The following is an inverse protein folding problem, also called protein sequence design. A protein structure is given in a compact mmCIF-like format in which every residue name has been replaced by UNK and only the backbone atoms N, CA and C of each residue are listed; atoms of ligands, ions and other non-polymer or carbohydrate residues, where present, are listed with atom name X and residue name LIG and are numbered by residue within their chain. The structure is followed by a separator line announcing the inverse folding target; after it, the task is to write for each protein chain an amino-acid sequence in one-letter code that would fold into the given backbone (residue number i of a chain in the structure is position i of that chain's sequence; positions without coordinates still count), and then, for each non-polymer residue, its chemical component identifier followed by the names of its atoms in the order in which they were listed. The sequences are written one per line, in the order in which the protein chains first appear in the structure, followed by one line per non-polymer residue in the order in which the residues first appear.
data_IF_880679369879
#
_entry.id   IF_880679369879
#
_cell.length_a   1.000
_cell.length_b   1.000
_cell.length_c   1.000
_cell.angle_alpha   90.00
_cell.angle_beta   90.00
_cell.angle_gamma   90.00
#
_symmetry.space_group_name_H-M   'P 1'
#
loop_
_entity.id
_entity.type
_entity.pdbx_description
1 polymer ?
#
# COMPACT_ATOMS: atom_id res chain seq x y z
N UNK A 1 10.13 29.36 -0.17
CA UNK A 1 9.05 29.92 -1.14
C UNK A 1 9.23 29.69 -2.75
N UNK A 2 10.72 30.32 -3.07
CA UNK A 2 10.61 29.95 -4.66
C UNK A 2 10.96 28.11 -5.56
N UNK A 3 11.36 28.21 -4.42
CA UNK A 3 12.16 26.70 -4.72
C UNK A 3 10.72 25.70 -4.45
N UNK A 4 9.99 25.75 -3.43
CA UNK A 4 8.40 24.76 -3.17
C UNK A 4 7.60 25.24 -4.25
N UNK A 5 7.52 26.43 -4.62
CA UNK A 5 6.58 26.97 -5.75
C UNK A 5 6.76 26.50 -7.10
N UNK A 6 8.18 26.98 -6.98
CA UNK A 6 8.73 25.92 -8.51
C UNK A 6 8.75 24.05 -8.56
N UNK A 7 8.45 24.05 -7.65
CA UNK A 7 8.30 22.23 -7.55
C UNK A 7 7.04 21.86 -7.25
N UNK A 8 6.07 22.29 -6.93
CA UNK A 8 4.87 22.25 -6.94
C UNK A 8 3.90 22.70 -8.27
N UNK A 9 4.49 23.76 -8.80
CA UNK A 9 3.98 24.14 -10.29
C UNK A 9 4.77 23.15 -11.33
N UNK A 10 5.96 22.51 -11.10
CA UNK A 10 6.47 21.54 -11.92
C UNK A 10 5.51 20.08 -11.58
N UNK A 11 5.03 19.91 -10.97
CA UNK A 11 4.37 18.62 -10.64
C UNK A 11 2.99 18.78 -10.64
N UNK A 12 2.51 19.73 -10.93
CA UNK A 12 0.85 20.44 -11.07
C UNK A 12 0.84 20.20 -12.57
N UNK A 13 1.93 20.48 -13.24
CA UNK A 13 2.25 20.41 -15.18
C UNK A 13 2.34 18.98 -15.22
N UNK A 14 2.95 18.02 -14.41
CA UNK A 14 3.01 17.01 -14.58
C UNK A 14 1.35 15.53 -14.43
N UNK A 15 1.12 17.21 -13.47
CA UNK A 15 -0.33 16.41 -13.28
C UNK A 15 -1.32 16.51 -14.16
N UNK A 16 -1.17 17.50 -15.28
CA UNK A 16 -1.93 18.23 -16.10
C UNK A 16 -3.55 18.85 -15.18
N UNK A 17 -3.36 19.33 -14.09
CA UNK A 17 -3.87 20.39 -12.92
C UNK A 17 -4.09 21.68 -13.04
N UNK A 18 -4.67 22.47 -12.50
CA UNK A 18 -4.81 23.79 -12.05
C UNK A 18 -3.87 23.70 -10.53
N UNK A 19 -2.97 24.98 -10.18
CA UNK A 19 -2.49 24.94 -9.43
C UNK A 19 -2.87 25.11 -8.02
N UNK A 20 -4.27 25.31 -8.11
CA UNK A 20 -4.98 25.74 -6.90
C UNK A 20 -5.63 24.31 -6.77
N UNK A 21 -6.11 23.21 -7.71
CA UNK A 21 -7.03 21.93 -7.65
C UNK A 21 -5.26 20.62 -7.53
N UNK A 22 -4.00 21.06 -7.73
CA UNK A 22 -3.28 20.35 -7.15
C UNK A 22 -2.94 20.66 -5.54
N UNK A 23 -3.21 22.14 -5.30
CA UNK A 23 -2.78 22.10 -3.58
C UNK A 23 -3.90 21.70 -2.75
N UNK A 24 -5.23 21.62 -3.96
CA UNK A 24 -6.80 21.09 -3.03
C UNK A 24 -6.58 19.28 -3.08
N UNK A 25 -6.42 18.79 -4.16
CA UNK A 25 -6.60 17.10 -4.59
C UNK A 25 -5.61 16.38 -4.94
N UNK A 26 -4.00 17.08 -5.59
CA UNK A 26 -3.14 16.09 -5.97
C UNK A 26 -1.74 16.48 -5.84
N UNK A 27 -1.26 16.78 -4.56
CA UNK A 27 0.34 17.14 -4.71
C UNK A 27 0.88 16.05 -3.28
N UNK A 28 1.69 15.97 -3.14
CA UNK A 28 2.81 15.03 -2.00
C UNK A 28 2.52 15.76 -0.56
N UNK A 29 2.00 15.25 0.44
CA UNK A 29 1.71 15.98 1.40
C UNK A 29 2.43 17.00 2.40
N UNK A 30 4.12 16.30 2.33
CA UNK A 30 5.18 17.30 2.52
C UNK A 30 5.19 18.61 1.99
N UNK A 31 5.05 18.37 0.60
CA UNK A 31 5.46 19.60 -0.34
C UNK A 31 4.80 20.81 0.04
N UNK A 32 3.20 20.77 0.05
CA UNK A 32 1.48 21.02 0.33
C UNK A 32 1.99 21.98 2.18
N UNK A 33 2.40 20.97 2.52
CA UNK A 33 2.72 21.22 4.58
C UNK A 33 3.26 22.32 3.97
N UNK A 34 4.83 22.33 3.45
CA UNK A 34 5.80 23.23 3.79
C UNK A 34 5.45 24.60 3.27
N UNK A 35 5.23 24.47 2.12
CA UNK A 35 4.03 25.89 1.36
C UNK A 35 3.96 26.69 2.13
N UNK A 36 2.62 25.58 2.69
CA UNK A 36 1.54 26.35 3.71
C UNK A 36 2.21 26.91 4.88
N UNK A 37 3.43 26.34 5.63
CA UNK A 37 3.60 26.97 6.54
C UNK A 37 4.44 28.21 6.48
N UNK A 38 5.23 28.15 5.32
CA UNK A 38 6.30 29.02 4.71
C UNK A 38 5.07 30.53 4.57
N UNK A 39 3.69 30.00 3.78
CA UNK A 39 2.90 31.35 3.91
C UNK A 39 2.68 31.59 4.75
N UNK A 40 1.94 31.39 5.87
CA UNK A 40 1.24 31.27 7.24
C UNK A 40 2.33 32.38 7.99
N UNK A 41 3.35 31.89 8.17
CA UNK A 41 4.48 32.52 8.22
C UNK A 41 5.03 34.38 8.00
N UNK A 42 5.03 34.37 6.44
CA UNK A 42 5.07 35.50 6.24
C UNK A 42 3.60 36.29 5.99
N UNK A 43 2.70 35.52 6.27
CA UNK A 43 1.38 36.47 6.41
C UNK A 43 1.53 36.99 7.65
N UNK A 44 1.95 36.00 8.64
CA UNK A 44 1.55 36.29 10.19
C UNK A 44 2.53 37.89 10.41
N UNK A 45 3.95 37.49 10.05
CA UNK A 45 5.01 38.70 10.14
C UNK A 45 4.28 39.94 9.65
N UNK A 46 3.57 40.00 8.40
CA UNK A 46 2.93 41.02 7.56
C UNK A 46 1.60 41.72 8.31
N UNK A 47 1.15 40.71 8.88
CA UNK A 47 -0.04 41.48 9.84
C UNK A 47 0.63 41.89 10.89
N UNK A 48 1.04 40.99 11.98
CA UNK A 48 2.01 41.61 13.03
C UNK A 48 2.88 42.88 12.82
N UNK A 49 3.62 43.46 11.31
CA UNK A 49 4.52 44.33 11.57
C UNK A 49 3.68 45.64 11.00
N UNK A 50 2.50 45.01 10.31
CA UNK A 50 0.96 46.34 10.42
C UNK A 50 0.18 46.76 11.31
N UNK A 51 -0.02 45.64 12.20
CA UNK A 51 -0.82 45.97 13.30
C UNK A 51 -0.08 46.59 14.46
N UNK A 52 1.43 46.58 14.50
CA UNK A 52 2.28 47.06 15.64
C UNK A 52 2.51 48.52 14.82
N UNK A 53 2.64 48.58 13.55
CA UNK A 53 2.79 50.04 13.20
C UNK A 53 1.72 50.87 12.96
N UNK A 54 0.62 50.72 12.64
CA UNK A 54 -0.74 51.50 13.13
C UNK A 54 -0.77 51.77 15.01
N UNK A 55 -0.88 51.08 15.47
CA UNK A 55 -0.33 51.11 16.83
C UNK A 55 0.10 51.68 17.41
N UNK A 56 1.15 51.91 17.14
CA UNK A 56 2.23 53.20 17.22
C UNK A 56 2.26 54.87 16.44
N UNK A 57 1.36 54.55 15.56
CA UNK A 57 0.57 55.45 15.02
C UNK A 57 -0.46 56.42 15.44
N UNK A 58 -1.16 55.44 15.88
CA UNK A 58 -2.73 55.84 16.34
C UNK A 58 -2.53 55.66 17.92
N UNK A 59 -1.56 55.41 19.03
CA UNK A 59 -1.33 55.53 20.15
C UNK A 59 -2.69 54.46 21.00
N UNK A 60 -3.02 53.86 19.99
CA UNK A 60 -4.28 52.88 20.74
C UNK A 60 -3.76 51.54 20.90
N UNK A 61 -3.64 50.66 21.83
CA UNK A 61 -2.75 49.69 22.33
C UNK A 61 -4.19 48.66 22.14
N UNK A 62 -5.12 49.24 21.96
CA UNK A 62 -6.65 48.10 21.07
C UNK A 62 -6.12 47.30 20.01
N UNK A 63 -5.53 48.20 19.02
CA UNK A 63 -5.06 47.80 17.41
C UNK A 63 -3.85 46.49 17.47
N UNK A 64 -3.36 46.56 18.79
CA UNK A 64 -2.42 45.33 18.88
C UNK A 64 -2.94 44.29 19.59
N UNK A 65 -3.87 44.20 20.46
CA UNK A 65 -4.49 42.77 20.79
C UNK A 65 -5.43 42.45 19.92
N UNK A 66 -6.16 42.82 19.07
CA UNK A 66 -6.89 42.36 18.09
C UNK A 66 -6.22 41.75 17.02
N UNK A 67 -5.05 42.47 16.69
CA UNK A 67 -3.68 41.72 15.72
C UNK A 67 -3.06 40.30 15.90
N UNK A 68 -2.97 40.34 17.78
CA UNK A 68 -2.82 39.15 17.90
C UNK A 68 -3.43 37.71 17.97
N UNK A 69 -4.76 38.30 18.20
CA UNK A 69 -6.20 37.57 18.10
C UNK A 69 -6.37 36.99 16.72
N UNK A 70 -6.10 37.62 15.17
CA UNK A 70 -6.21 37.83 14.03
C UNK A 70 -4.91 35.98 13.71
N UNK A 71 -4.19 36.60 14.40
CA UNK A 71 -2.74 35.72 14.34
C UNK A 71 -3.31 34.58 14.54
N UNK A 72 -3.61 34.13 15.84
CA UNK A 72 -3.87 33.12 16.57
C UNK A 72 -4.97 32.56 15.90
N UNK A 73 -5.89 33.00 15.20
CA UNK A 73 -7.10 32.70 14.56
C UNK A 73 -6.30 31.75 13.12
N UNK A 74 -5.44 32.65 12.56
CA UNK A 74 -4.74 32.35 11.33
C UNK A 74 -3.93 30.60 11.56
N UNK A 75 -3.48 30.66 12.25
CA UNK A 75 -1.96 29.82 12.88
C UNK A 75 -3.35 28.95 12.94
N UNK A 76 -4.51 28.89 13.93
CA UNK A 76 -5.55 27.98 14.66
C UNK A 76 -6.10 27.26 12.83
N UNK A 77 -6.63 28.14 12.05
CA UNK A 77 -7.00 27.75 10.59
C UNK A 77 -5.72 26.49 10.03
N UNK A 78 -4.54 27.06 9.87
CA UNK A 78 -3.71 26.42 9.19
C UNK A 78 -3.37 25.20 9.47
N UNK A 79 -2.81 25.15 10.90
CA UNK A 79 -2.83 23.89 12.17
C UNK A 79 -4.23 23.46 11.62
N UNK A 80 -4.97 23.50 11.21
CA UNK A 80 -6.57 22.26 11.77
C UNK A 80 -6.10 21.96 10.13
N UNK A 81 -6.08 22.59 9.16
CA UNK A 81 -5.92 22.14 7.51
C UNK A 81 -4.97 20.88 7.29
N UNK A 82 -3.78 21.17 7.83
CA UNK A 82 -2.63 20.34 7.83
C UNK A 82 -3.24 18.88 8.56
N UNK A 83 -3.82 19.20 9.89
CA UNK A 83 -3.99 17.88 10.15
C UNK A 83 -5.45 17.22 9.90
N UNK A 84 -5.92 17.38 9.21
CA UNK A 84 -6.85 16.83 8.54
C UNK A 84 -6.34 16.31 7.18
N UNK A 85 -5.28 17.00 6.86
CA UNK A 85 -4.55 16.57 5.36
C UNK A 85 -3.45 15.43 5.68
N UNK A 86 -2.87 15.47 6.79
CA UNK A 86 -2.18 14.30 6.94
C UNK A 86 -2.55 13.27 7.49
N UNK A 87 -3.73 13.27 8.08
CA UNK A 87 -4.53 12.10 8.56
C UNK A 87 -5.27 11.41 7.49
N UNK A 88 -5.93 12.23 5.80
CA UNK A 88 -5.83 11.84 5.15
C UNK A 88 -4.94 10.93 4.21
N UNK A 89 -3.92 11.54 4.62
CA UNK A 89 -2.68 10.69 4.01
C UNK A 89 -1.88 9.35 5.02
N UNK A 90 -2.68 9.23 6.54
CA UNK A 90 -2.37 7.99 7.10
C UNK A 90 -3.00 7.32 7.12
N UNK A 91 -4.13 7.47 6.69
CA UNK A 91 -5.64 6.51 7.02
C UNK A 91 -4.83 5.53 5.58
N UNK A 92 -4.55 4.27 6.01
CA UNK A 92 -4.74 2.89 5.08
C UNK A 92 -6.26 3.05 4.17
N UNK A 93 -6.17 3.42 2.58
CA UNK A 93 -7.49 3.25 1.97
C UNK A 93 -7.83 1.81 1.48
N UNK A 94 -8.80 0.78 1.28
CA UNK A 94 -8.72 0.22 0.72
C UNK A 94 -8.74 0.17 -0.75
N UNK A 95 -7.69 -0.73 -1.33
CA UNK A 95 -7.61 -0.95 -2.88
C UNK A 95 -8.83 -0.16 -3.80
N UNK A 96 -8.57 0.30 -4.85
CA UNK A 96 -9.80 0.28 -5.65
C UNK A 96 -10.33 -0.94 -6.33
N UNK A 97 -11.85 -1.14 -6.13
CA UNK A 97 -12.52 -2.59 -6.20
C UNK A 97 -12.23 -3.24 -7.27
N UNK A 98 -12.15 -2.40 -8.30
CA UNK A 98 -11.56 -2.87 -9.27
C UNK A 98 -10.63 -3.73 -10.08
N UNK A 99 -9.59 -2.90 -9.23
CA UNK A 99 -7.95 -3.67 -9.20
C UNK A 99 -8.53 -4.91 -7.91
N UNK A 100 -8.86 -4.90 -6.68
CA UNK A 100 -8.79 -5.94 -6.21
C UNK A 100 -9.61 -7.81 -6.95
N UNK A 101 -10.54 -6.77 -7.48
CA UNK A 101 -11.58 -7.48 -8.24
C UNK A 101 -10.84 -8.73 -9.57
N UNK A 102 -9.80 -7.25 -10.00
CA UNK A 102 -9.06 -7.93 -11.02
C UNK A 102 -7.85 -9.20 -10.15
N UNK A 103 -7.26 -8.65 -9.39
CA UNK A 103 -6.34 -10.14 -8.58
C UNK A 103 -7.13 -11.38 -8.28
N UNK A 104 -8.44 -10.77 -7.45
CA UNK A 104 -9.11 -11.96 -7.02
C UNK A 104 -9.61 -13.21 -8.36
N UNK A 105 -10.04 -12.36 -9.72
CA UNK A 105 -10.02 -13.21 -10.88
C UNK A 105 -8.73 -14.08 -11.06
N UNK A 106 -7.42 -13.05 -10.84
CA UNK A 106 -6.43 -13.85 -11.29
C UNK A 106 -6.04 -14.80 -10.69
N UNK A 107 -6.19 -15.18 -9.62
CA UNK A 107 -6.32 -16.25 -8.24
C UNK A 107 -7.66 -17.21 -8.87
N UNK A 108 -8.59 -17.03 -9.13
CA UNK A 108 -9.44 -17.63 -9.52
C UNK A 108 -9.20 -18.43 -10.24
N UNK A 109 -8.69 -17.98 -11.40
CA UNK A 109 -8.69 -18.45 -12.87
C UNK A 109 -6.97 -19.73 -12.78
N UNK A 110 -6.78 -20.14 -11.70
CA UNK A 110 -5.11 -21.11 -11.56
C UNK A 110 -6.36 -22.09 -11.25
N UNK A 111 -5.89 -23.25 -11.70
CA UNK A 111 -6.61 -24.53 -11.45
C UNK A 111 -5.73 -25.59 -10.34
N UNK A 112 -5.11 -24.55 -9.75
CA UNK A 112 -4.65 -24.85 -7.73
C UNK A 112 -5.44 -24.38 -7.12
N UNK A 113 -6.07 -23.21 -7.18
CA UNK A 113 -6.79 -22.12 -6.52
C UNK A 113 -8.62 -22.67 -6.17
N UNK A 114 -8.92 -23.44 -5.00
CA UNK A 114 -10.11 -23.74 -5.11
C UNK A 114 -11.33 -22.74 -4.78
N UNK A 115 -10.88 -21.76 -3.61
CA UNK A 115 -11.69 -20.19 -3.49
C UNK A 115 -10.55 -19.59 -2.84
N UNK A 116 -11.09 -18.42 -2.82
CA UNK A 116 -10.47 -17.27 -1.81
C UNK A 116 -10.91 -16.39 -0.53
N UNK A 117 -10.58 -16.54 0.47
CA UNK A 117 -11.37 -16.10 1.24
C UNK A 117 -10.80 -14.84 2.08
N UNK A 118 -11.51 -14.37 3.07
CA UNK A 118 -10.78 -12.75 3.63
C UNK A 118 -9.85 -11.82 3.21
N UNK A 119 -10.40 -11.42 2.11
CA UNK A 119 -9.48 -10.77 1.36
C UNK A 119 -9.16 -9.62 1.88
N UNK A 120 -8.42 -9.10 1.86
CA UNK A 120 -7.40 -7.55 2.48
C UNK A 120 -6.48 -6.78 1.80
N UNK A 121 -7.38 -6.02 1.32
CA UNK A 121 -6.12 -4.82 0.50
C UNK A 121 -6.64 -3.54 0.42
N UNK A 122 -4.91 -3.00 1.29
CA UNK A 122 -4.64 -1.83 1.68
C UNK A 122 -3.69 -1.14 0.39
N UNK A 123 -4.30 0.24 0.37
CA UNK A 123 -3.38 1.32 -0.60
C UNK A 123 -2.29 2.01 0.66
N UNK A 124 -1.33 2.21 0.35
CA UNK A 124 -0.24 2.76 1.37
C UNK A 124 0.16 4.03 0.04
N UNK A 125 -0.44 5.36 0.28
CA UNK A 125 -0.18 6.22 -0.81
C UNK A 125 -0.36 5.62 -2.34
N UNK A 126 0.33 6.70 -3.21
CA UNK A 126 -0.28 6.67 -4.67
C UNK A 126 0.20 5.71 -5.01
N UNK A 127 1.53 4.82 -4.54
CA UNK A 127 2.40 4.35 -5.77
C UNK A 127 2.61 2.78 -4.82
N UNK A 128 1.88 2.39 -3.50
CA UNK A 128 2.55 1.32 -3.28
C UNK A 128 0.71 0.83 -2.65
N UNK A 129 0.77 -0.83 -2.91
CA UNK A 129 -0.63 -1.35 -2.15
C UNK A 129 0.18 -2.74 -1.57
N UNK A 130 -0.58 -3.17 -0.43
CA UNK A 130 -0.45 -4.70 0.18
C UNK A 130 -1.84 -5.55 -0.07
N UNK A 131 -1.89 -6.54 -0.42
CA UNK A 131 -2.80 -7.92 -0.93
C UNK A 131 -2.40 -8.80 0.21
N UNK A 132 -3.56 -8.99 1.32
CA UNK A 132 -3.38 -10.30 2.22
C UNK A 132 -5.09 -11.09 1.46
N UNK A 133 -4.72 -12.40 1.32
CA UNK A 133 -6.32 -13.36 1.09
C UNK A 133 -5.41 -14.53 1.78
N UNK A 134 -6.68 -15.34 2.59
CA UNK A 134 -6.70 -16.77 3.13
C UNK A 134 -6.91 -17.49 1.86
N UNK A 135 -5.99 -18.63 1.23
CA UNK A 135 -6.60 -19.28 0.08
C UNK A 135 -6.89 -20.91 0.14
N UNK A 136 -7.51 -21.65 -0.50
CA UNK A 136 -7.78 -22.92 -0.43
C UNK A 136 -7.15 -23.38 -1.59
N UNK A 137 -6.52 -24.06 -1.41
CA UNK A 137 -5.57 -25.23 -2.67
C UNK A 137 -6.61 -26.63 -2.54
N UNK A 138 -6.31 -26.58 -4.26
CA UNK A 138 -6.51 -27.95 -4.28
C UNK A 138 -5.54 -28.96 -3.98
N UNK A 139 -5.51 -29.66 -3.07
CA UNK A 139 -3.87 -30.79 -3.08
C UNK A 139 -4.10 -32.13 -4.34
N UNK A 140 -5.06 -32.18 -4.50
CA UNK A 140 -4.86 -33.39 -6.17
C UNK A 140 -4.47 -32.52 -6.91
N UNK A 141 -4.16 -30.96 -7.85
CA UNK A 141 -4.20 -30.34 -8.44
C UNK A 141 -2.25 -30.29 -8.46
N UNK A 142 -1.94 -29.88 -6.78
CA UNK A 142 -0.87 -29.91 -6.14
C UNK A 142 0.14 -30.71 -6.59
N UNK A 143 -0.50 -32.42 -6.01
CA UNK A 143 0.31 -33.50 -6.60
C UNK A 143 0.95 -33.83 -8.04
N UNK A 144 -0.42 -33.37 -8.84
CA UNK A 144 -0.62 -33.80 -9.94
C UNK A 144 0.74 -32.90 -10.59
N UNK A 145 0.70 -31.91 -9.96
CA UNK A 145 1.69 -31.29 -10.87
C UNK A 145 3.37 -31.25 -10.48
N UNK A 146 3.30 -31.71 -9.07
CA UNK A 146 4.48 -32.26 -8.39
C UNK A 146 4.92 -33.40 -9.01
N UNK A 147 3.88 -34.53 -9.61
CA UNK A 147 4.39 -35.62 -10.00
C UNK A 147 4.49 -35.55 -11.54
N UNK A 148 4.34 -34.73 -12.18
CA UNK A 148 4.26 -33.85 -13.75
C UNK A 148 5.69 -33.37 -13.95
N UNK A 149 6.37 -32.67 -12.69
CA UNK A 149 7.59 -31.94 -12.84
C UNK A 149 8.42 -32.37 -12.28
N UNK A 150 8.44 -33.93 -11.85
CA UNK A 150 9.57 -34.68 -11.18
C UNK A 150 9.33 -36.01 -11.59
N UNK A 151 9.23 -36.37 -13.26
CA UNK A 151 8.99 -37.69 -13.80
C UNK A 151 10.04 -38.58 -13.29
N UNK A 152 11.18 -38.53 -12.99
CA UNK A 152 12.45 -39.23 -12.97
C UNK A 152 12.34 -39.81 -11.49
N UNK A 153 11.80 -38.96 -10.70
CA UNK A 153 11.86 -39.21 -8.97
C UNK A 153 10.43 -40.34 -9.12
N UNK A 154 9.46 -39.92 -9.57
CA UNK A 154 7.89 -41.05 -10.13
C UNK A 154 9.09 -42.66 -10.62
N UNK A 155 9.66 -42.61 -11.11
CA UNK A 155 10.16 -43.70 -11.67
C UNK A 155 10.96 -44.33 -10.52
N UNK A 156 11.81 -44.25 -9.80
CA UNK A 156 12.89 -44.60 -8.51
C UNK A 156 11.62 -44.67 -7.79
N UNK A 157 10.69 -43.78 -7.06
CA UNK A 157 9.42 -43.83 -6.11
C UNK A 157 8.85 -45.24 -6.52
N UNK A 158 8.48 -45.85 -7.73
CA UNK A 158 8.15 -46.82 -8.18
C UNK A 158 8.45 -48.20 -7.79
N UNK A 159 9.96 -48.23 -7.99
CA UNK A 159 10.90 -48.97 -7.97
C UNK A 159 11.03 -49.17 -6.10
N UNK A 160 11.18 -48.15 -5.87
CA UNK A 160 10.98 -48.05 -4.35
C UNK A 160 9.60 -49.04 -3.69
N UNK A 161 8.65 -48.66 -3.98
CA UNK A 161 7.27 -49.00 -3.65
C UNK A 161 7.37 -50.66 -4.11
N UNK A 162 7.47 -51.25 -5.03
CA UNK A 162 7.81 -52.76 -5.25
C UNK A 162 9.02 -53.31 -4.01
N UNK A 163 9.86 -52.45 -4.04
CA UNK A 163 10.74 -53.09 -2.90
C UNK A 163 10.09 -53.13 -1.08
N UNK A 164 9.27 -52.31 -1.35
CA UNK A 164 8.52 -52.26 0.14
C UNK A 164 7.61 -53.58 0.21
N UNK A 165 8.19 -54.43 1.98
CA UNK A 165 7.67 -55.40 2.03
C UNK A 165 6.86 -55.73 3.76
N UNK A 166 7.06 -54.42 4.36
CA UNK A 166 6.50 -54.20 5.71
C UNK A 166 5.74 -52.58 5.66
N UNK A 167 4.77 -52.61 6.60
CA UNK A 167 4.26 -52.01 6.90
C UNK A 167 4.54 -50.24 7.46
N UNK A 168 6.27 -50.91 8.43
CA UNK A 168 7.04 -49.55 8.89
C UNK A 168 7.62 -48.91 7.40
N UNK A 169 7.93 -49.83 6.94
CA UNK A 169 8.64 -49.28 5.46
C UNK A 169 7.50 -48.21 4.50
N UNK A 170 6.44 -48.91 4.11
CA UNK A 170 5.00 -48.10 3.82
C UNK A 170 4.84 -46.74 4.07
N UNK A 171 4.88 -46.61 5.51
CA UNK A 171 4.95 -45.81 6.58
C UNK A 171 5.78 -44.57 6.15
N UNK A 172 7.07 -44.89 6.23
CA UNK A 172 8.16 -44.57 6.02
C UNK A 172 7.94 -43.47 4.71
N UNK A 173 7.73 -44.18 3.51
CA UNK A 173 7.92 -43.83 2.34
C UNK A 173 6.97 -42.97 2.57
N UNK A 174 5.47 -43.16 3.11
CA UNK A 174 4.22 -42.15 2.60
C UNK A 174 4.54 -41.32 3.41
N UNK A 175 5.41 -41.20 4.60
CA UNK A 175 5.91 -39.21 5.09
C UNK A 175 6.59 -38.92 4.81
N UNK A 176 7.63 -39.39 3.92
CA UNK A 176 8.23 -38.85 2.70
C UNK A 176 8.21 -37.95 1.67
N UNK A 177 7.16 -38.76 1.21
CA UNK A 177 6.27 -38.60 0.35
C UNK A 177 5.40 -37.03 0.24
N UNK A 178 4.57 -37.25 1.32
CA UNK A 178 3.41 -36.04 1.65
C UNK A 178 4.11 -35.38 1.92
N UNK A 179 5.24 -35.16 2.78
CA UNK A 179 6.02 -34.15 2.74
C UNK A 179 6.69 -33.01 1.93
N UNK A 180 7.19 -33.94 1.08
CA UNK A 180 7.46 -33.51 -0.51
C UNK A 180 6.61 -32.84 -1.60
N UNK A 181 5.29 -33.43 -1.19
CA UNK A 181 3.92 -32.57 -1.73
C UNK A 181 3.29 -31.61 -1.20
N UNK A 182 3.69 -31.54 0.07
CA UNK A 182 2.83 -30.21 1.13
C UNK A 182 4.76 -29.44 0.92
N UNK A 183 5.72 -29.63 0.42
CA UNK A 183 7.03 -28.28 0.27
C UNK A 183 6.71 -28.39 -1.14
N UNK A 184 6.00 -28.47 -2.39
CA UNK A 184 5.86 -28.30 -3.57
C UNK A 184 4.82 -27.29 -3.84
N UNK A 185 3.68 -27.25 -2.31
CA UNK A 185 2.64 -26.36 -2.35
C UNK A 185 3.16 -24.79 -2.26
N UNK A 186 4.37 -24.76 -0.93
CA UNK A 186 5.18 -23.19 -1.17
C UNK A 186 5.83 -23.00 -2.72
N UNK A 187 6.30 -23.64 -3.00
CA UNK A 187 6.61 -23.46 -4.45
C UNK A 187 5.48 -22.61 -5.50
N UNK A 188 4.63 -22.82 -5.52
CA UNK A 188 3.08 -22.91 -6.22
C UNK A 188 2.73 -21.71 -5.54
N UNK A 189 2.61 -21.47 -4.36
CA UNK A 189 2.42 -20.06 -3.60
C UNK A 189 3.85 -19.21 -4.15
N UNK A 190 4.73 -18.95 -4.06
CA UNK A 190 5.77 -18.32 -4.88
C UNK A 190 5.45 -17.99 -6.32
N UNK A 191 5.20 -19.15 -7.13
CA UNK A 191 4.21 -18.66 -8.38
C UNK A 191 3.61 -17.93 -8.60
N UNK A 192 2.32 -18.53 -7.90
CA UNK A 192 0.92 -17.48 -7.73
C UNK A 192 1.48 -15.81 -7.36
N UNK A 193 2.18 -15.88 -6.22
CA UNK A 193 2.52 -14.41 -6.17
C UNK A 193 3.76 -13.21 -6.98
N UNK A 194 4.74 -14.17 -7.67
CA UNK A 194 5.21 -13.73 -9.03
C UNK A 194 4.30 -13.31 -9.68
N UNK A 195 3.26 -14.42 -10.06
CA UNK A 195 2.42 -14.06 -11.36
C UNK A 195 1.32 -12.53 -10.70
N UNK A 196 0.87 -12.64 -10.09
CA UNK A 196 0.67 -11.84 -9.19
C UNK A 196 1.48 -9.98 -9.51
N UNK A 197 2.46 -9.88 -8.70
CA UNK A 197 3.43 -8.82 -9.07
C UNK A 197 3.57 -8.69 -10.41
N UNK A 198 3.43 -9.48 -11.71
CA UNK A 198 3.82 -9.11 -12.89
C UNK A 198 2.84 -8.33 -13.43
N UNK A 199 1.58 -8.64 -13.17
CA UNK A 199 0.21 -8.42 -13.66
C UNK A 199 0.07 -6.36 -12.75
N UNK A 200 0.18 -6.40 -11.56
CA UNK A 200 -0.25 -5.85 -10.52
C UNK A 200 1.40 -5.33 -9.98
N UNK A 201 2.66 -4.79 -10.58
CA UNK A 201 3.54 -4.02 -10.41
C UNK A 201 3.23 -3.14 -8.76
N UNK A 202 2.04 -2.35 -8.95
CA UNK A 202 2.00 -1.37 -7.83
C UNK A 202 1.63 -2.29 -6.29
N UNK A 203 1.75 -3.18 -6.23
CA UNK A 203 1.21 -4.38 -5.45
C UNK A 203 2.89 -5.00 -4.81
N UNK A 204 3.07 -4.10 -3.87
CA UNK A 204 4.77 -4.54 -3.24
C UNK A 204 4.41 -5.78 -2.58
N UNK A 205 3.42 -6.14 -1.69
CA UNK A 205 3.90 -6.86 -0.72
C UNK A 205 2.27 -8.02 -1.10
N UNK A 206 2.76 -9.23 -1.12
CA UNK A 206 1.21 -9.97 -1.24
C UNK A 206 1.38 -10.91 -0.02
N UNK A 207 0.42 -11.27 1.00
CA UNK A 207 -0.05 -12.72 1.78
C UNK A 207 -0.58 -14.05 1.86
N UNK A 208 -0.18 -14.59 1.06
CA UNK A 208 -1.03 -15.64 0.85
C UNK A 208 -1.25 -16.73 1.95
N UNK A 209 -1.78 -16.74 2.82
CA UNK A 209 -2.01 -17.62 3.45
C UNK A 209 -2.63 -18.83 3.24
N UNK A 210 -2.34 -19.93 3.84
CA UNK A 210 -3.67 -21.74 3.28
C UNK A 210 -4.44 -21.47 4.56
N UNK A 211 -5.74 -21.67 4.17
CA UNK A 211 -6.88 -21.95 5.10
C UNK A 211 -6.87 -23.29 5.25
#
# INVERSE_FOLDING_TARGET
MAFAYRQIASSARQASTTFWSYLVKGGDPTSVQVFLEDCSSVTGVLVAGTCLSLSNYFSLPFIDSLGSITIGILLSAVATFLIKRNISGLVERSMHPAKEASIIGLLEADSIVTSVHDVKSTSIGPEWARFKAEILFNGEEVARKYIASNPVRIKTDLETLRALNTDAEIQEWMTKHSARVVASLGTEVDRIELEIKAHHPEVKHIDLEIL
#
